data_IF_163509552171
#
_entry.id   IF_163509552171
#
_cell.length_a   1.000
_cell.length_b   1.000
_cell.length_c   1.000
_cell.angle_alpha   90.00
_cell.angle_beta   90.00
_cell.angle_gamma   90.00
#
_symmetry.space_group_name_H-M   'P 1'
#
loop_
_entity.id
_entity.type
_entity.pdbx_description
1 polymer ?
#
# COMPACT_ATOMS: atom_id res chain seq x y z
N UNK A 1 -10.24 15.32 -10.32
CA UNK A 1 -8.79 15.53 -10.29
C UNK A 1 -7.45 14.24 -10.29
N UNK A 2 -6.57 14.08 -11.18
CA UNK A 2 -5.91 12.88 -11.12
C UNK A 2 -5.04 12.63 -9.65
N UNK A 3 -4.90 11.47 -9.36
CA UNK A 3 -4.34 11.36 -8.02
C UNK A 3 -2.54 12.20 -8.50
N UNK A 4 -1.84 12.31 -7.37
CA UNK A 4 -0.46 12.97 -7.38
C UNK A 4 0.66 12.11 -6.23
N UNK A 5 1.69 11.70 -6.70
CA UNK A 5 2.67 11.33 -5.59
C UNK A 5 2.77 11.95 -4.41
N UNK A 6 2.38 11.53 -3.19
CA UNK A 6 2.37 11.70 -1.99
C UNK A 6 4.46 12.06 -1.48
N UNK A 7 4.90 12.77 -1.03
CA UNK A 7 6.12 12.95 -0.90
C UNK A 7 6.52 11.91 0.32
N UNK A 8 7.72 11.50 0.47
CA UNK A 8 8.32 10.57 1.60
C UNK A 8 8.10 11.54 3.15
N UNK A 9 7.66 11.21 4.06
CA UNK A 9 7.76 11.77 4.82
C UNK A 9 8.62 11.40 5.98
N UNK A 10 9.72 10.66 5.81
CA UNK A 10 11.17 10.32 6.16
C UNK A 10 12.01 10.64 5.00
N UNK A 11 13.25 10.40 5.83
CA UNK A 11 14.39 10.73 5.21
C UNK A 11 15.09 8.94 5.10
N UNK A 12 14.98 8.74 3.73
CA UNK A 12 15.61 7.51 3.13
C UNK A 12 16.35 6.24 3.92
N UNK A 13 17.77 7.73 3.86
CA UNK A 13 18.92 7.41 4.13
C UNK A 13 19.08 7.38 5.74
N UNK A 14 18.04 7.42 6.20
CA UNK A 14 18.27 7.40 8.00
C UNK A 14 17.82 6.08 8.51
N UNK A 15 17.04 5.64 7.99
CA UNK A 15 16.15 4.32 7.68
C UNK A 15 16.74 2.60 7.97
N UNK A 16 16.81 2.60 9.12
CA UNK A 16 17.29 1.13 9.46
C UNK A 16 16.59 0.12 8.74
N UNK A 17 17.96 -0.94 8.45
CA UNK A 17 17.42 -2.19 7.75
C UNK A 17 16.96 -2.02 6.47
N UNK A 18 16.55 -0.90 5.46
CA UNK A 18 16.20 -0.78 4.24
C UNK A 18 17.44 0.63 3.66
N UNK A 19 17.93 -0.38 2.62
CA UNK A 19 18.64 0.85 1.93
C UNK A 19 17.90 2.02 1.72
N UNK A 20 18.20 3.59 0.75
CA UNK A 20 17.80 4.84 0.63
C UNK A 20 17.72 4.23 -0.95
N UNK A 21 18.49 3.40 -1.78
CA UNK A 21 18.09 3.09 -3.27
C UNK A 21 16.65 2.38 -3.16
N UNK A 22 16.78 1.22 -2.62
CA UNK A 22 15.40 0.51 -2.40
C UNK A 22 14.21 0.91 -1.51
N UNK A 23 14.40 2.36 -0.95
CA UNK A 23 12.87 2.85 -0.76
C UNK A 23 12.85 3.94 -1.71
N UNK A 24 13.79 4.77 -2.48
CA UNK A 24 13.68 5.62 -3.54
C UNK A 24 12.89 4.97 -4.60
N UNK A 25 14.22 3.91 -4.95
CA UNK A 25 12.89 3.26 -5.78
C UNK A 25 11.98 2.35 -5.84
N UNK A 26 11.42 2.23 -4.60
CA UNK A 26 10.43 1.56 -4.41
C UNK A 26 9.13 2.72 -4.66
N UNK A 27 8.95 4.00 -4.36
CA UNK A 27 8.77 5.15 -4.46
C UNK A 27 8.74 5.65 -5.23
N UNK A 28 9.32 6.22 -6.60
CA UNK A 28 9.68 6.43 -7.76
C UNK A 28 8.82 5.11 -8.70
N UNK A 29 8.82 3.99 -9.04
CA UNK A 29 8.65 2.80 -9.79
C UNK A 29 7.74 2.85 -9.29
N UNK A 30 7.54 2.06 -8.04
CA UNK A 30 6.04 0.70 -7.92
C UNK A 30 4.56 1.55 -7.57
N UNK A 31 4.85 2.57 -6.48
CA UNK A 31 3.91 4.07 -6.31
C UNK A 31 3.86 4.41 -7.35
N UNK A 32 4.79 5.61 -7.95
CA UNK A 32 5.21 5.73 -9.10
C UNK A 32 3.96 5.52 -10.68
N UNK A 33 4.31 3.97 -10.65
CA UNK A 33 3.79 3.24 -11.26
C UNK A 33 2.35 3.05 -11.27
N UNK A 34 1.56 2.54 -9.81
CA UNK A 34 0.38 2.73 -9.54
C UNK A 34 -0.76 3.96 -9.54
N UNK A 35 -0.05 4.91 -9.34
CA UNK A 35 -0.27 6.31 -9.77
C UNK A 35 -0.87 6.48 -10.93
N UNK A 36 0.08 6.42 -11.58
CA UNK A 36 0.15 6.74 -13.14
C UNK A 36 -0.75 5.31 -13.57
N UNK A 37 -0.42 4.60 -13.45
CA UNK A 37 -1.69 3.67 -13.76
C UNK A 37 -2.95 3.41 -13.34
N UNK A 38 -3.23 4.12 -12.30
CA UNK A 38 -4.90 4.18 -11.83
C UNK A 38 -5.12 5.53 -12.45
N UNK A 39 -4.57 6.74 -12.41
CA UNK A 39 -5.35 8.02 -13.32
C UNK A 39 -5.48 7.62 -15.04
N UNK A 40 -4.32 6.77 -15.73
CA UNK A 40 -5.16 6.02 -16.99
C UNK A 40 -6.10 5.36 -17.35
N UNK A 41 -6.46 4.69 -16.21
CA UNK A 41 -7.82 4.05 -16.01
C UNK A 41 -9.27 4.42 -15.41
N UNK A 42 -8.91 5.52 -14.76
CA UNK A 42 -9.93 6.68 -14.60
C UNK A 42 -10.19 7.80 -15.37
N UNK A 43 -9.04 8.22 -16.55
CA UNK A 43 -9.31 8.67 -17.85
C UNK A 43 -10.04 7.47 -18.55
N UNK A 44 -9.88 6.30 -18.97
CA UNK A 44 -10.34 5.28 -19.45
C UNK A 44 -12.20 5.42 -19.87
N UNK A 45 -11.92 5.36 -18.07
CA UNK A 45 -13.27 4.93 -17.29
C UNK A 45 -14.14 6.60 -17.86
N UNK A 46 -13.64 7.68 -17.86
CA UNK A 46 -14.25 8.35 -18.05
C UNK A 46 -14.86 8.82 -19.31
N UNK A 47 -13.77 8.60 -20.20
CA UNK A 47 -14.02 8.57 -22.08
C UNK A 47 -14.60 7.47 -22.27
N UNK A 48 -15.60 6.05 -21.26
CA UNK A 48 -16.14 5.65 -21.83
C UNK A 48 -17.81 5.30 -22.47
N UNK A 49 -18.37 5.30 -23.44
CA UNK A 49 -19.64 5.11 -23.31
C UNK A 49 -20.28 4.34 -22.62
N UNK A 50 -20.87 4.48 -21.87
CA UNK A 50 -21.52 3.88 -20.75
C UNK A 50 -22.63 3.03 -21.10
N UNK A 51 -23.53 3.85 -22.36
CA UNK A 51 -24.46 2.86 -22.92
C UNK A 51 -24.63 1.75 -23.49
N UNK A 52 -23.45 1.79 -24.42
CA UNK A 52 -23.16 0.97 -25.64
C UNK A 52 -21.66 0.28 -24.90
N UNK A 53 -20.27 0.15 -24.28
CA UNK A 53 -19.76 -0.27 -23.88
C UNK A 53 -19.61 -2.00 -23.61
N UNK A 54 -19.25 -2.60 -24.37
CA UNK A 54 -19.56 -4.33 -23.64
C UNK A 54 -19.35 -4.66 -22.15
N UNK A 55 -19.55 -5.27 -21.41
CA UNK A 55 -19.66 -6.02 -20.55
C UNK A 55 -18.50 -5.94 -19.77
N UNK A 56 -17.57 -6.91 -20.68
CA UNK A 56 -16.26 -7.50 -19.94
C UNK A 56 -15.27 -6.16 -19.96
N UNK A 57 -15.45 -4.89 -21.14
CA UNK A 57 -14.64 -4.19 -21.38
C UNK A 57 -14.94 -3.04 -19.80
N UNK A 58 -16.17 -3.04 -19.31
CA UNK A 58 -16.44 -2.51 -17.92
C UNK A 58 -15.79 -3.42 -17.03
N UNK A 59 -16.02 -4.46 -16.87
CA UNK A 59 -15.41 -5.76 -15.84
C UNK A 59 -13.98 -5.12 -15.81
N UNK A 60 -13.08 -5.53 -17.28
CA UNK A 60 -11.77 -5.29 -16.67
C UNK A 60 -11.24 -4.23 -16.27
N UNK A 61 -11.91 -3.02 -16.72
CA UNK A 61 -11.06 -1.86 -16.08
C UNK A 61 -11.85 -1.36 -14.53
N UNK A 62 -12.93 -2.20 -14.63
CA UNK A 62 -13.15 -1.68 -12.66
C UNK A 62 -12.18 -2.83 -12.04
N UNK A 63 -12.30 -4.25 -12.67
CA UNK A 63 -11.07 -4.79 -11.40
C UNK A 63 -9.88 -4.29 -12.09
N UNK A 64 -9.19 -3.39 -12.93
CA UNK A 64 -8.14 -2.88 -13.03
C UNK A 64 -7.69 -2.15 -11.90
N UNK A 65 -8.85 -0.77 -11.82
CA UNK A 65 -8.92 0.29 -11.11
C UNK A 65 -8.78 -0.23 -9.76
N UNK A 66 -9.85 -0.74 -8.92
CA UNK A 66 -9.70 -1.87 -7.83
C UNK A 66 -7.65 -2.20 -7.34
N UNK A 67 -7.50 -2.41 -8.43
CA UNK A 67 -5.85 -3.01 -8.17
C UNK A 67 -5.14 -2.07 -7.80
N UNK A 68 -5.27 -0.95 -8.96
CA UNK A 68 -4.38 0.07 -8.98
C UNK A 68 -4.33 1.09 -8.02
N UNK A 69 -5.43 1.19 -7.30
CA UNK A 69 -6.09 1.65 -5.94
C UNK A 69 -5.62 1.04 -4.92
N UNK A 70 -6.13 -0.27 -4.76
CA UNK A 70 -5.04 -0.69 -3.65
C UNK A 70 -4.24 -0.69 -3.57
N UNK A 71 -3.09 -0.99 -4.85
CA UNK A 71 -1.52 -0.94 -4.73
C UNK A 71 -1.76 0.42 -4.27
N UNK A 72 -1.74 1.98 -4.73
CA UNK A 72 -1.45 3.25 -4.62
C UNK A 72 -1.66 3.30 -2.99
N UNK A 73 -2.92 3.01 -2.44
CA UNK A 73 -3.23 3.22 -1.03
C UNK A 73 -2.27 2.67 -0.06
N UNK A 74 -2.16 1.37 -0.22
CA UNK A 74 -1.37 0.74 0.62
C UNK A 74 0.54 1.33 0.36
N UNK A 75 0.67 1.53 -0.89
CA UNK A 75 1.90 2.43 -1.07
C UNK A 75 2.13 3.36 0.45
N UNK A 76 1.24 4.34 -0.10
CA UNK A 76 0.69 5.45 0.84
C UNK A 76 1.21 4.96 2.56
N UNK A 77 0.10 4.17 2.35
CA UNK A 77 0.15 3.64 4.52
C UNK A 77 1.80 3.09 4.59
N UNK A 78 2.14 2.00 3.40
CA UNK A 78 3.46 1.68 4.11
C UNK A 78 4.65 2.65 3.99
N UNK A 79 4.84 3.85 3.09
CA UNK A 79 5.93 5.09 3.25
C UNK A 79 5.22 5.56 4.58
N UNK A 80 4.26 6.27 5.21
CA UNK A 80 3.77 6.95 6.07
C UNK A 80 4.38 6.27 7.63
N UNK A 81 4.34 4.80 7.30
CA UNK A 81 4.80 4.24 8.46
C UNK A 81 6.30 3.92 8.80
N UNK A 82 6.87 4.34 8.26
CA UNK A 82 8.41 4.48 8.23
C UNK A 82 8.91 5.53 8.91
N UNK A 83 10.00 6.01 9.37
CA UNK A 83 11.26 6.54 9.77
C UNK A 83 10.71 7.30 11.13
N UNK A 84 10.11 5.89 12.32
CA UNK A 84 10.16 6.42 13.72
C UNK A 84 10.88 5.89 14.38
N UNK A 85 10.84 5.81 15.30
CA UNK A 85 11.92 5.61 16.82
C UNK A 85 11.69 4.12 16.88
N UNK A 86 11.00 3.59 16.52
CA UNK A 86 10.52 2.13 16.45
C UNK A 86 9.91 1.65 18.24
N UNK A 87 9.70 0.91 18.61
CA UNK A 87 9.15 0.74 19.96
C UNK A 87 8.01 -0.29 19.59
N UNK A 88 7.40 -0.42 21.06
CA UNK A 88 6.10 -0.64 21.15
C UNK A 88 4.65 0.25 21.24
N UNK A 89 3.93 0.03 20.63
CA UNK A 89 2.88 0.78 20.36
C UNK A 89 2.48 1.39 22.26
N UNK A 90 1.13 2.47 22.28
CA UNK A 90 0.75 3.33 23.43
C UNK A 90 -0.49 3.42 23.55
N UNK A 91 -0.55 4.17 24.35
CA UNK A 91 -2.08 4.32 24.35
C UNK A 91 -3.20 3.78 24.02
N UNK A 92 -4.07 4.08 22.85
CA UNK A 92 -5.63 3.25 22.38
C UNK A 92 -5.24 2.52 21.72
N UNK A 93 -3.79 2.16 21.30
CA UNK A 93 -3.68 1.09 19.76
C UNK A 93 -2.73 0.05 20.34
N UNK A 94 -1.93 0.35 21.97
CA UNK A 94 -1.78 -0.86 22.39
C UNK A 94 -2.92 -1.33 23.12
N UNK A 95 -3.78 -0.89 23.47
CA UNK A 95 -5.37 -1.30 24.43
C UNK A 95 -6.21 -1.87 23.20
N UNK A 96 -6.18 -1.56 22.16
CA UNK A 96 -6.87 -2.26 20.86
C UNK A 96 -6.20 -3.45 20.95
N UNK A 97 -4.80 -3.31 20.49
CA UNK A 97 -3.60 -4.70 19.89
C UNK A 97 -3.89 -5.68 21.25
N UNK A 98 -4.09 -5.82 22.66
CA UNK A 98 -3.86 -6.55 23.31
C UNK A 98 -5.00 -6.97 23.50
N UNK A 99 -6.21 -6.14 23.37
CA UNK A 99 -8.06 -6.76 23.41
C UNK A 99 -7.88 -7.71 22.44
N UNK A 100 -7.22 -7.85 21.38
CA UNK A 100 -8.01 -8.45 20.13
C UNK A 100 -6.72 -9.56 19.28
N UNK A 101 -5.85 -9.31 20.13
CA UNK A 101 -4.66 -10.63 19.76
C UNK A 101 -4.06 -11.06 21.39
N UNK A 102 -3.78 -10.23 22.35
CA UNK A 102 -3.91 -10.26 24.19
C UNK A 102 -2.35 -10.11 24.15
N UNK A 103 -1.79 -9.72 23.49
CA UNK A 103 -0.25 -9.27 24.02
C UNK A 103 -0.15 -8.55 22.27
N UNK A 104 0.96 -7.38 22.60
CA UNK A 104 1.77 -7.06 21.53
C UNK A 104 2.62 -7.68 20.81
N UNK A 105 3.23 -8.44 21.49
CA UNK A 105 4.40 -9.90 21.17
C UNK A 105 3.46 -10.72 20.41
N UNK A 106 2.08 -10.86 20.85
CA UNK A 106 1.27 -12.44 20.02
C UNK A 106 0.85 -11.74 19.17
N UNK A 107 0.56 -10.66 19.06
CA UNK A 107 0.30 -9.81 17.51
C UNK A 107 1.34 -9.49 16.45
N UNK A 108 2.81 -9.42 17.21
CA UNK A 108 3.64 -9.41 16.64
C UNK A 108 4.11 -11.01 16.12
N UNK A 109 3.75 -11.80 16.17
CA UNK A 109 4.69 -13.14 16.42
C UNK A 109 2.85 -13.55 15.01
N UNK A 110 2.36 -13.39 14.94
CA UNK A 110 1.50 -13.49 14.29
C UNK A 110 1.47 -12.72 12.66
N UNK A 111 1.32 -11.17 12.92
CA UNK A 111 1.60 -10.43 11.94
C UNK A 111 3.25 -10.69 10.85
N UNK A 112 4.05 -11.09 11.73
CA UNK A 112 5.70 -11.26 11.01
C UNK A 112 5.26 -12.72 10.43
N UNK A 113 4.68 -13.84 11.06
CA UNK A 113 4.37 -14.86 10.56
C UNK A 113 3.37 -15.15 9.41
N UNK A 114 2.67 -14.23 9.16
CA UNK A 114 1.65 -13.86 8.38
C UNK A 114 2.81 -13.39 6.69
N UNK A 115 3.27 -12.57 7.41
CA UNK A 115 4.13 -11.88 6.28
C UNK A 115 5.43 -12.61 5.62
N UNK A 116 5.99 -13.49 6.53
CA UNK A 116 6.92 -14.62 5.78
C UNK A 116 5.98 -15.58 5.04
N UNK A 117 5.15 -16.13 5.18
CA UNK A 117 4.16 -16.85 4.66
C UNK A 117 3.78 -16.33 2.86
N UNK A 118 4.31 -15.08 2.77
CA UNK A 118 4.29 -14.59 1.26
C UNK A 118 5.03 -15.03 0.30
N UNK A 119 6.38 -15.28 1.19
CA UNK A 119 7.10 -15.91 0.61
C UNK A 119 7.10 -16.13 -0.21
N UNK A 120 8.03 -15.84 -1.96
CA UNK A 120 7.48 -16.76 -3.27
C UNK A 120 6.70 -16.07 -4.11
N UNK A 121 5.68 -15.04 -3.62
CA UNK A 121 4.89 -14.20 -4.60
C UNK A 121 5.38 -12.61 -4.01
N UNK A 122 3.85 -12.04 -4.49
CA UNK A 122 3.65 -10.41 -4.33
C UNK A 122 1.89 -10.39 -2.86
N UNK A 123 2.48 -9.52 -1.94
CA UNK A 123 1.24 -9.47 -1.16
C UNK A 123 1.83 -8.66 -0.13
N UNK A 124 0.28 -8.20 0.58
CA UNK A 124 0.49 -7.64 1.75
C UNK A 124 -0.15 -8.04 3.25
N UNK A 125 0.69 -7.81 4.70
CA UNK A 125 0.05 -8.42 5.18
C UNK A 125 -0.97 -7.30 6.39
N UNK A 126 -2.04 -6.87 6.09
CA UNK A 126 -3.18 -5.92 7.28
C UNK A 126 -3.46 -6.21 8.69
#
# INVERSE_FOLDING_TARGET
MPYELKPLSCDPAKLTGLSEKLIVSHWENNYGGAVKRLNAIEQRLAELNWASAPVFEINGLKREEMIASGSMILHEVYFDSLGGTGGDPDGALKAAIERDFGSVDAWRTEFTAMGKAQGGGSGWTL
#
